data_IF_854209874666
#
_entry.id   IF_854209874666
#
_cell.length_a   1.000
_cell.length_b   1.000
_cell.length_c   1.000
_cell.angle_alpha   90.00
_cell.angle_beta   90.00
_cell.angle_gamma   90.00
#
_symmetry.space_group_name_H-M   'P 1'
#
loop_
_entity.id
_entity.type
_entity.pdbx_description
1 polymer ?
#
# COMPACT_ATOMS: atom_id res chain seq x y z
N UNK A 1 -19.76 -5.39 3.82
CA UNK A 1 -18.34 -5.38 3.76
C UNK A 1 -17.57 -4.96 5.12
N UNK A 2 -17.04 -5.78 5.72
CA UNK A 2 -16.66 -5.21 7.42
C UNK A 2 -15.64 -4.15 7.23
N UNK A 3 -15.67 -3.15 7.87
CA UNK A 3 -14.90 -2.14 7.76
C UNK A 3 -14.11 -1.86 9.20
N UNK A 4 -13.07 -2.06 9.67
CA UNK A 4 -11.93 -1.78 8.93
C UNK A 4 -11.26 -3.26 7.81
N UNK A 5 -10.78 -3.34 6.77
CA UNK A 5 -10.35 -4.06 5.75
C UNK A 5 -8.94 -3.86 6.21
N UNK A 6 -8.81 -4.75 6.95
CA UNK A 6 -7.42 -5.28 7.63
C UNK A 6 -6.41 -6.16 6.40
N UNK A 7 -5.14 -5.83 6.01
CA UNK A 7 -4.66 -7.23 4.89
C UNK A 7 -3.34 -7.02 5.70
N UNK A 8 -3.06 -8.02 5.83
CA UNK A 8 -1.42 -8.57 6.12
C UNK A 8 -0.76 -8.71 5.47
N UNK A 9 0.31 -8.15 4.58
CA UNK A 9 1.22 -8.83 3.30
C UNK A 9 2.59 -9.01 4.01
N UNK A 10 3.08 -10.63 3.97
CA UNK A 10 4.56 -11.22 4.63
C UNK A 10 5.34 -10.44 3.87
N UNK A 11 5.96 -9.16 3.64
CA UNK A 11 6.92 -8.22 3.65
C UNK A 11 6.89 -7.14 4.28
N UNK A 12 8.44 -6.83 4.23
CA UNK A 12 8.45 -5.55 4.55
C UNK A 12 8.48 -4.13 3.75
N UNK A 13 8.06 -3.19 4.27
CA UNK A 13 7.87 -2.25 3.27
C UNK A 13 9.56 -1.62 2.52
N UNK A 14 9.52 -1.67 1.73
CA UNK A 14 10.63 -1.09 1.20
C UNK A 14 11.48 0.38 1.44
N UNK A 15 12.33 0.97 2.01
CA UNK A 15 13.09 1.95 2.02
C UNK A 15 13.19 2.74 1.16
N UNK A 16 12.88 4.23 1.46
CA UNK A 16 12.77 5.13 0.15
C UNK A 16 14.24 5.07 -0.14
N UNK A 17 15.53 4.79 0.17
CA UNK A 17 16.82 4.11 -0.11
C UNK A 17 16.54 3.19 -1.04
N UNK A 18 15.85 2.57 -1.14
CA UNK A 18 15.89 0.80 -2.26
C UNK A 18 15.19 1.16 -3.37
N UNK A 19 14.58 2.57 -3.49
CA UNK A 19 13.79 3.58 -4.25
C UNK A 19 14.73 3.96 -5.40
N UNK A 20 16.07 4.95 -4.40
CA UNK A 20 17.14 5.78 -5.06
C UNK A 20 17.90 4.69 -5.87
N UNK A 21 18.08 3.69 -5.85
CA UNK A 21 19.80 3.17 -6.04
C UNK A 21 19.60 2.81 -7.73
N UNK A 22 20.66 3.61 -7.74
CA UNK A 22 21.14 3.63 -9.81
C UNK A 22 20.62 4.35 -10.72
N UNK A 23 20.72 4.55 -12.09
CA UNK A 23 20.47 5.15 -12.80
C UNK A 23 18.70 5.77 -13.33
N UNK A 24 18.28 6.48 -13.72
CA UNK A 24 17.10 6.88 -13.89
C UNK A 24 15.96 5.48 -14.66
N UNK A 25 16.67 4.80 -15.50
CA UNK A 25 15.92 3.85 -15.93
C UNK A 25 15.71 2.38 -14.93
N UNK A 26 16.83 2.19 -14.09
CA UNK A 26 17.21 1.10 -13.32
C UNK A 26 16.34 1.79 -12.06
N UNK A 27 15.66 2.92 -11.51
CA UNK A 27 14.87 3.64 -10.62
C UNK A 27 13.38 3.49 -10.78
N UNK A 28 13.14 3.10 -12.18
CA UNK A 28 12.56 3.13 -12.68
C UNK A 28 11.47 1.59 -13.13
N UNK A 29 12.38 0.88 -13.51
CA UNK A 29 12.04 -0.86 -13.33
C UNK A 29 12.31 -1.59 -12.27
N UNK A 30 12.79 -0.86 -11.09
CA UNK A 30 12.92 -1.25 -9.56
C UNK A 30 11.16 -0.75 -8.53
N UNK A 31 10.80 -0.01 -9.02
CA UNK A 31 10.21 0.76 -8.94
C UNK A 31 8.23 -0.26 -9.22
N UNK A 32 8.53 -0.37 -10.71
CA UNK A 32 7.40 -0.99 -11.00
C UNK A 32 7.62 -2.83 -10.80
N UNK A 33 8.89 -3.06 -10.22
CA UNK A 33 8.81 -4.72 -9.73
C UNK A 33 8.54 -4.74 -8.60
N UNK A 34 8.77 -3.44 -7.41
CA UNK A 34 7.97 -3.38 -6.25
C UNK A 34 6.45 -3.34 -6.35
N UNK A 35 6.46 -2.31 -7.23
CA UNK A 35 4.83 -2.11 -7.35
C UNK A 35 3.87 -3.48 -7.45
N UNK A 36 4.75 -4.84 -8.68
CA UNK A 36 4.09 -5.79 -9.13
C UNK A 36 3.86 -6.52 -7.96
N UNK A 37 4.78 -6.73 -7.36
CA UNK A 37 5.18 -7.49 -6.41
C UNK A 37 4.20 -7.43 -4.85
N UNK A 38 3.98 -5.97 -4.60
CA UNK A 38 3.10 -5.66 -3.31
C UNK A 38 1.77 -6.05 -4.34
N UNK A 39 1.14 -5.65 -5.73
CA UNK A 39 0.02 -5.48 -6.39
C UNK A 39 -0.65 -7.08 -6.06
N UNK A 40 0.49 -8.00 -6.31
CA UNK A 40 0.01 -9.19 -6.57
C UNK A 40 -0.18 -9.98 -4.92
N UNK A 41 0.60 -9.92 -3.99
CA UNK A 41 0.40 -9.89 -2.37
C UNK A 41 -0.99 -9.83 -1.68
N UNK A 42 -0.85 -8.14 -2.35
CA UNK A 42 -2.39 -7.83 -1.55
C UNK A 42 -3.29 -8.38 -1.73
N UNK A 43 -3.49 -8.88 -3.63
CA UNK A 43 -4.31 -9.24 -4.46
C UNK A 43 -5.32 -10.77 -3.98
N UNK A 44 -3.50 -11.22 -3.78
CA UNK A 44 -3.91 -12.61 -3.05
C UNK A 44 -4.41 -12.70 -1.62
N UNK A 45 -4.13 -12.36 -0.61
CA UNK A 45 -4.53 -11.92 0.85
C UNK A 45 -6.25 -11.51 0.77
N UNK A 46 -6.33 -10.47 -0.31
CA UNK A 46 -7.73 -10.47 -0.64
C UNK A 46 -8.52 -11.40 -1.42
N UNK A 47 -8.26 -12.00 -2.15
CA UNK A 47 -8.69 -13.35 -3.09
C UNK A 47 -9.57 -12.46 -3.99
N UNK A 48 -10.14 -13.06 -5.33
CA UNK A 48 -10.95 -12.47 -6.26
C UNK A 48 -12.18 -11.93 -5.79
N UNK A 49 -12.87 -12.25 -5.37
CA UNK A 49 -14.07 -12.12 -4.83
C UNK A 49 -14.63 -11.20 -3.96
N UNK A 50 -13.14 -10.81 -2.40
CA UNK A 50 -13.13 -9.54 -2.13
C UNK A 50 -12.84 -8.71 -2.66
N UNK A 51 -11.75 -8.80 -3.46
CA UNK A 51 -10.94 -6.85 -4.28
C UNK A 51 -12.45 -7.32 -5.35
N UNK A 52 -12.75 -7.73 -6.02
CA UNK A 52 -13.72 -7.45 -7.16
C UNK A 52 -15.36 -6.84 -6.39
N UNK A 53 -15.57 -6.89 -5.19
CA UNK A 53 -16.82 -6.21 -4.41
C UNK A 53 -16.32 -4.81 -4.06
N UNK A 54 -14.54 -4.72 -3.32
CA UNK A 54 -13.88 -3.45 -3.12
C UNK A 54 -13.99 -2.92 -4.36
N UNK A 55 -13.21 -3.18 -5.26
CA UNK A 55 -13.33 -2.74 -6.97
C UNK A 55 -14.91 -1.84 -7.08
N UNK A 56 -16.04 -2.46 -6.75
CA UNK A 56 -17.09 -2.24 -7.23
C UNK A 56 -17.14 -0.93 -6.17
N UNK A 57 -17.09 -1.22 -5.28
CA UNK A 57 -17.61 -0.58 -3.91
C UNK A 57 -16.72 0.64 -4.39
N UNK A 58 -15.95 1.35 -4.46
CA UNK A 58 -14.86 2.09 -4.41
C UNK A 58 -15.15 3.01 -6.38
N UNK A 59 -15.30 1.98 -7.32
CA UNK A 59 -15.83 2.45 -8.43
C UNK A 59 -16.97 3.61 -8.20
N UNK A 60 -18.06 3.03 -7.54
CA UNK A 60 -19.35 3.61 -7.78
C UNK A 60 -19.50 3.99 -6.55
N UNK A 61 -18.92 4.55 -5.65
CA UNK A 61 -19.59 5.55 -4.27
C UNK A 61 -18.29 6.56 -4.16
N UNK A 62 -16.89 5.89 -5.19
CA UNK A 62 -15.58 7.17 -4.61
C UNK A 62 -15.27 7.75 -3.90
N UNK A 63 -15.07 6.88 -2.38
CA UNK A 63 -15.06 7.28 -1.23
C UNK A 63 -14.02 7.98 -0.74
N UNK A 64 -13.59 9.11 -0.16
CA UNK A 64 -12.54 8.96 0.89
C UNK A 64 -12.25 8.49 1.64
N UNK A 65 -11.10 7.62 1.61
CA UNK A 65 -10.35 6.46 2.06
C UNK A 65 -8.81 7.34 3.64
N UNK A 66 -9.47 6.30 4.48
CA UNK A 66 -8.45 6.00 5.63
C UNK A 66 -7.60 5.23 5.51
N UNK A 67 -6.52 5.45 5.48
CA UNK A 67 -5.35 4.18 5.66
C UNK A 67 -4.56 4.59 6.39
N UNK A 68 -4.11 3.23 7.78
CA UNK A 68 -3.23 3.49 8.45
C UNK A 68 -2.08 2.01 7.89
N UNK A 69 -0.84 2.39 7.89
CA UNK A 69 0.47 1.37 7.83
C UNK A 69 0.88 0.96 8.92
N UNK A 70 1.35 -0.53 9.22
CA UNK A 70 1.63 -0.49 10.59
C UNK A 70 3.22 -1.40 9.91
N UNK A 71 4.26 -1.38 10.01
CA UNK A 71 5.35 -1.61 9.09
C UNK A 71 6.32 -2.25 10.55
N UNK A 72 6.07 -3.30 10.16
CA UNK A 72 6.85 -4.28 11.15
C UNK A 72 7.76 -5.20 10.66
N UNK A 73 9.74 -4.61 11.38
CA UNK A 73 10.57 -4.92 10.66
C UNK A 73 11.38 -5.04 11.76
N UNK A 74 12.80 -5.91 11.12
CA UNK A 74 13.59 -6.35 11.90
C UNK A 74 14.68 -5.05 12.01
N UNK A 75 14.93 -4.42 11.68
CA UNK A 75 15.71 -2.87 11.74
C UNK A 75 14.87 -1.98 12.01
N UNK A 76 15.08 -0.45 12.57
CA UNK A 76 14.77 0.70 13.36
C UNK A 76 15.25 1.33 11.31
N UNK A 77 14.17 2.44 11.20
CA UNK A 77 14.26 3.00 9.89
C UNK A 77 13.93 4.51 10.32
N UNK A 78 14.23 5.05 10.09
CA UNK A 78 14.05 6.83 9.66
C UNK A 78 12.82 7.29 9.31
N UNK A 79 11.67 7.93 9.94
CA UNK A 79 10.45 8.09 9.16
C UNK A 79 9.85 8.33 7.95
N UNK A 80 11.11 9.41 7.48
CA UNK A 80 11.15 9.96 6.56
C UNK A 80 11.28 8.58 5.37
N UNK A 81 11.93 8.18 5.85
CA UNK A 81 12.54 7.08 4.62
C UNK A 81 11.53 6.04 4.34
N UNK A 82 10.70 5.85 5.62
CA UNK A 82 9.41 4.81 5.91
C UNK A 82 8.58 5.33 5.11
N UNK A 83 8.35 6.75 5.20
CA UNK A 83 7.45 7.08 4.37
C UNK A 83 7.82 7.05 2.93
N UNK A 84 8.56 7.41 2.30
CA UNK A 84 9.12 7.60 1.10
C UNK A 84 8.88 5.84 0.68
N UNK A 85 9.53 5.42 1.24
CA UNK A 85 9.15 3.53 0.70
C UNK A 85 7.83 3.32 1.12
N UNK A 86 6.46 3.87 1.15
CA UNK A 86 5.40 3.36 1.41
C UNK A 86 4.74 3.71 -0.27
N UNK A 87 5.38 4.88 -1.12
CA UNK A 87 4.91 5.16 -2.03
C UNK A 87 4.40 4.21 -2.79
N UNK A 88 5.88 3.26 -3.64
CA UNK A 88 4.94 2.07 -4.30
C UNK A 88 3.69 1.11 -3.98
N UNK A 89 3.49 0.86 -2.78
CA UNK A 89 2.62 0.32 -1.44
C UNK A 89 1.24 1.18 -2.17
N UNK A 90 1.09 2.68 -2.14
CA UNK A 90 0.10 3.46 -2.12
C UNK A 90 -0.21 3.29 -3.28
N UNK A 91 0.36 3.36 -4.22
CA UNK A 91 0.73 3.30 -5.67
C UNK A 91 -0.50 2.22 -6.26
N UNK A 92 0.07 1.13 -5.99
CA UNK A 92 -0.84 -0.05 -6.16
C UNK A 92 -2.13 -0.52 -5.29
N UNK A 93 -2.83 0.76 -4.21
CA UNK A 93 -4.00 0.45 -3.91
C UNK A 93 -4.86 1.58 -4.75
N UNK A 94 -3.84 2.32 -5.66
CA UNK A 94 -5.61 3.66 -6.25
C UNK A 94 -5.83 2.46 -7.71
N UNK A 95 -7.15 3.42 -8.03
CA UNK A 95 -7.48 2.57 -9.74
C UNK A 95 -6.54 2.72 -10.49
N UNK A 96 -6.32 1.42 -11.11
CA UNK A 96 -5.45 1.68 -12.01
C UNK A 96 -5.85 2.52 -13.10
N UNK A 97 -4.43 2.70 -13.91
CA UNK A 97 -4.69 3.93 -15.13
C UNK A 97 -3.39 3.89 -15.78
N UNK A 98 -2.72 5.11 -16.65
CA UNK A 98 -2.06 4.87 -17.47
C UNK A 98 -0.55 4.93 -16.45
N UNK A 99 -0.83 5.73 -15.41
CA UNK A 99 0.57 5.88 -14.78
C UNK A 99 0.72 4.64 -13.35
N UNK A 100 -0.50 4.38 -13.18
CA UNK A 100 -0.68 3.51 -11.71
C UNK A 100 -1.57 1.84 -12.90
N UNK A 101 -0.73 1.27 -13.44
CA UNK A 101 -1.29 0.19 -14.61
C UNK A 101 -1.26 -1.30 -13.65
N UNK A 102 -0.83 -0.93 -12.10
CA UNK A 102 -0.46 -1.95 -11.58
C UNK A 102 -1.80 -1.98 -9.98
N UNK A 103 -2.49 -1.20 -10.20
CA UNK A 103 -3.01 -0.67 -9.36
C UNK A 103 -4.63 -1.47 -8.96
N UNK A 104 -4.67 -1.89 -8.03
CA UNK A 104 -5.38 -2.51 -7.29
C UNK A 104 -6.90 -1.97 -7.74
N UNK A 105 -7.38 -0.49 -7.31
CA UNK A 105 -8.75 -0.03 -6.99
C UNK A 105 -9.20 -0.16 -6.04
N UNK A 106 -8.54 -0.11 -5.04
CA UNK A 106 -8.88 -0.04 -3.29
C UNK A 106 -9.11 1.19 -2.87
N UNK A 107 -8.51 2.23 -3.03
CA UNK A 107 -8.81 3.46 -2.87
C UNK A 107 -8.76 4.21 -4.89
N UNK A 108 -9.59 5.28 -4.59
CA UNK A 108 -9.77 6.44 -5.85
C UNK A 108 -8.87 6.90 -6.43
N UNK A 109 -7.51 7.21 -5.38
CA UNK A 109 -6.34 7.99 -5.49
C UNK A 109 -5.68 8.47 -4.25
N UNK A 110 -4.31 8.77 -4.87
CA UNK A 110 -3.32 8.54 -3.72
C UNK A 110 -3.70 10.24 -2.59
N UNK A 111 -4.34 10.96 -3.66
CA UNK A 111 -3.95 12.29 -3.81
C UNK A 111 -5.18 13.03 -2.01
N UNK A 112 -4.57 13.48 -1.42
CA UNK A 112 -5.30 14.40 -0.11
C UNK A 112 -6.78 15.02 -0.51
N UNK A 113 -6.96 14.66 -1.84
CA UNK A 113 -8.54 14.72 -1.69
C UNK A 113 -9.25 13.63 -1.66
N UNK A 114 -8.65 12.18 -1.69
CA UNK A 114 -9.41 10.86 -1.34
C UNK A 114 -8.82 9.84 -0.70
N UNK A 115 -7.83 10.44 -0.16
CA UNK A 115 -6.87 9.51 1.04
C UNK A 115 -6.62 10.52 1.95
N UNK A 116 -6.80 9.99 3.28
CA UNK A 116 -6.90 10.96 4.29
C UNK A 116 -5.99 9.33 5.54
N UNK A 117 -4.11 9.66 5.14
CA UNK A 117 -3.47 9.02 5.09
C UNK A 117 -2.78 9.18 6.89
N UNK A 118 -2.84 8.44 7.74
CA UNK A 118 -2.12 8.78 8.85
C UNK A 118 -0.50 8.57 8.61
N UNK A 119 0.23 8.51 9.96
CA UNK A 119 1.55 8.54 9.96
C UNK A 119 1.64 7.12 10.14
N UNK A 120 2.37 6.70 9.38
CA UNK A 120 2.71 5.01 9.85
C UNK A 120 2.98 4.62 10.81
N UNK A 121 2.73 3.27 11.91
CA UNK A 121 3.56 2.75 12.57
C UNK A 121 4.69 2.15 12.54
N UNK A 122 5.75 2.23 12.86
CA UNK A 122 6.99 1.66 13.10
C UNK A 122 7.09 -0.05 13.91
N UNK A 123 7.30 -0.82 14.15
CA UNK A 123 7.07 -1.59 15.02
C UNK A 123 8.29 -2.39 15.10
N UNK A 124 9.17 -2.57 15.92
CA UNK A 124 10.44 -3.80 15.76
C UNK A 124 9.92 -5.51 16.24
N UNK A 125 9.98 -6.06 15.17
CA UNK A 125 9.87 -7.09 15.53
C UNK A 125 10.60 -7.99 16.30
N UNK A 126 10.50 -9.14 17.53
CA UNK A 126 11.22 -9.41 18.23
C UNK A 126 12.50 -10.40 17.03
N UNK A 127 13.33 -11.18 17.58
CA UNK A 127 14.32 -11.40 17.18
C UNK A 127 13.97 -13.21 16.74
N UNK A 128 14.26 -13.40 15.13
CA UNK A 128 13.88 -14.71 14.74
C UNK A 128 12.39 -14.28 14.05
N UNK A 129 11.90 -13.45 14.30
CA UNK A 129 10.30 -13.20 13.51
C UNK A 129 10.82 -12.59 11.93
N UNK A 130 9.83 -12.65 10.29
CA UNK A 130 9.81 -12.15 9.74
C UNK A 130 9.35 -10.77 9.73
N UNK A 131 9.73 -9.39 9.51
CA UNK A 131 8.71 -8.37 8.89
C UNK A 131 7.63 -8.73 8.15
N UNK A 132 6.56 -7.47 8.47
CA UNK A 132 5.48 -7.48 7.56
C UNK A 132 4.58 -6.39 7.65
N UNK A 133 4.25 -6.41 6.94
CA UNK A 133 2.93 -4.93 7.04
C UNK A 133 1.66 -5.57 6.91
N UNK A 134 1.09 -4.36 7.78
CA UNK A 134 -0.41 -4.77 8.38
C UNK A 134 -0.68 -3.48 7.38
N UNK A 135 -1.72 -3.25 6.23
CA UNK A 135 -2.29 -1.98 5.57
C UNK A 135 -3.97 -2.49 6.36
N UNK A 136 -4.65 -0.66 7.03
CA UNK A 136 -5.82 -0.86 7.87
C UNK A 136 -6.65 0.23 6.61
N UNK A 137 -7.67 -0.28 5.81
CA UNK A 137 -8.27 0.79 5.22
C UNK A 137 -9.97 1.22 5.23
N UNK A 138 -10.28 1.98 5.46
CA UNK A 138 -12.11 2.41 5.93
C UNK A 138 -12.03 3.38 5.31
N UNK A 139 -13.55 3.34 4.59
CA UNK A 139 -13.97 4.90 4.36
C UNK A 139 -14.84 5.66 5.09
N UNK A 140 -14.24 7.46 4.88
CA UNK A 140 -14.28 7.92 6.09
C UNK A 140 -15.83 8.57 5.97
N UNK A 141 -16.11 9.04 4.57
CA UNK A 141 -17.43 9.15 4.48
C UNK A 141 -17.75 8.67 3.09
N UNK A 142 -19.24 7.84 2.73
CA UNK A 142 -19.86 7.22 1.77
C UNK A 142 -20.66 8.04 1.05
N UNK A 143 -20.16 8.83 0.05
CA UNK A 143 -21.37 9.57 -0.53
C UNK A 143 -22.03 8.76 -1.21
#
# INVERSE_FOLDING_TARGET
MEWPLVIEVALEVPTGNDLLGGGRFAHWAKKKAMREQWSQMIAAKLGVRKLKQLQKFVQSNRPVMKIHFACHRKHSLKMDNLVAGLKPVRDCLVIPDKAHPDGLGIIVYDSMKWLQEEFPTLVLVPRGMRGFTRIEISPVEVV
#
